data_IF_485602980483
#
_entry.id   IF_485602980483
#
_cell.length_a   1.000
_cell.length_b   1.000
_cell.length_c   1.000
_cell.angle_alpha   90.00
_cell.angle_beta   90.00
_cell.angle_gamma   90.00
#
_symmetry.space_group_name_H-M   'P 1'
#
loop_
_entity.id
_entity.type
_entity.pdbx_description
1 polymer ?
#
# COMPACT_ATOMS: atom_id res chain seq x y z
N UNK A 1 10.64 17.15 -18.66
CA UNK A 1 8.70 17.40 -18.64
C UNK A 1 8.45 17.99 -19.39
N UNK A 2 7.24 17.92 -20.40
CA UNK A 2 6.87 18.59 -21.45
C UNK A 2 5.92 19.16 -21.00
N UNK A 3 6.40 20.58 -21.48
CA UNK A 3 5.87 22.18 -20.82
C UNK A 3 4.80 22.03 -21.39
N UNK A 4 3.64 22.04 -22.23
CA UNK A 4 2.73 21.82 -23.00
C UNK A 4 1.45 20.95 -22.17
N UNK A 5 1.52 20.59 -20.99
CA UNK A 5 0.45 19.48 -20.40
C UNK A 5 -0.15 20.71 -18.82
N UNK A 6 -0.37 21.62 -18.97
CA UNK A 6 -1.06 22.30 -17.95
C UNK A 6 -2.43 21.73 -17.80
N UNK A 7 -2.24 20.61 -16.33
CA UNK A 7 -3.72 20.44 -16.53
C UNK A 7 -4.78 21.14 -16.04
N UNK A 8 -5.63 21.21 -16.91
CA UNK A 8 -7.01 22.05 -16.98
C UNK A 8 -8.12 21.79 -15.34
N UNK A 9 -7.72 21.07 -14.79
CA UNK A 9 -8.29 21.01 -13.11
C UNK A 9 -6.83 20.34 -12.42
N UNK A 10 -6.20 20.93 -11.31
CA UNK A 10 -4.91 21.01 -10.62
C UNK A 10 -5.42 19.51 -9.79
N UNK A 11 -4.65 19.00 -9.25
CA UNK A 11 -4.60 17.68 -8.41
C UNK A 11 -4.72 18.42 -6.92
N UNK A 12 -5.32 17.66 -6.24
CA UNK A 12 -5.79 17.92 -5.09
C UNK A 12 -5.24 16.84 -3.82
N UNK A 13 -4.09 17.14 -3.96
CA UNK A 13 -2.88 16.08 -3.31
C UNK A 13 -2.16 16.20 -2.06
N UNK A 14 -2.03 15.39 -1.09
CA UNK A 14 -1.15 15.99 0.11
C UNK A 14 -0.64 14.50 0.53
N UNK A 15 0.33 14.37 1.61
CA UNK A 15 0.87 13.42 2.47
C UNK A 15 -0.69 12.78 3.24
N UNK A 16 -0.07 11.31 3.12
CA UNK A 16 -1.19 10.80 4.37
C UNK A 16 -2.59 10.91 4.23
N UNK A 17 -2.67 11.18 2.81
CA UNK A 17 -4.21 10.80 3.09
C UNK A 17 -4.80 9.39 2.83
N UNK A 18 -5.96 9.34 3.62
CA UNK A 18 -6.65 7.79 3.23
C UNK A 18 -6.95 7.75 1.98
N UNK A 19 -7.38 8.32 1.24
CA UNK A 19 -7.50 7.82 0.26
C UNK A 19 -7.74 8.93 -1.24
N UNK A 20 -6.96 8.74 -2.15
CA UNK A 20 -7.12 9.08 -3.23
C UNK A 20 -8.26 9.03 -4.51
N UNK A 21 -9.47 10.00 -4.36
CA UNK A 21 -10.03 9.54 -5.54
C UNK A 21 -9.74 9.88 -7.21
N UNK A 22 -9.19 9.27 -7.93
CA UNK A 22 -8.80 9.34 -9.48
C UNK A 22 -10.05 9.17 -10.30
N UNK A 23 -10.51 10.32 -10.81
CA UNK A 23 -10.94 10.47 -11.90
C UNK A 23 -10.17 10.30 -13.54
N UNK A 24 -11.73 9.48 -14.44
CA UNK A 24 -10.91 9.29 -15.70
C UNK A 24 -10.07 10.38 -16.58
N UNK A 25 -10.83 11.64 -16.80
CA UNK A 25 -10.16 13.02 -17.16
C UNK A 25 -10.40 14.13 -16.85
N UNK A 26 -10.56 15.11 -16.82
CA UNK A 26 -11.63 16.71 -16.52
C UNK A 26 -12.58 16.49 -18.15
N UNK A 27 -13.83 16.57 -17.74
CA UNK A 27 -14.67 17.11 -18.85
C UNK A 27 -14.60 18.67 -18.90
N UNK A 28 -15.28 18.72 -20.04
CA UNK A 28 -15.30 20.71 -20.14
C UNK A 28 -15.88 21.65 -19.30
N UNK A 29 -16.87 20.74 -18.49
CA UNK A 29 -17.49 21.58 -17.36
C UNK A 29 -16.20 21.92 -16.53
N UNK A 30 -15.56 20.52 -16.04
CA UNK A 30 -14.73 20.51 -14.76
C UNK A 30 -13.40 21.20 -14.75
N UNK A 31 -12.80 20.95 -16.43
CA UNK A 31 -12.06 21.87 -16.69
C UNK A 31 -12.28 23.81 -16.92
N UNK A 32 -13.60 24.07 -17.24
CA UNK A 32 -14.01 25.63 -17.07
C UNK A 32 -13.96 25.71 -15.69
N UNK A 33 -14.42 25.01 -14.92
CA UNK A 33 -14.57 25.51 -13.76
C UNK A 33 -13.04 25.43 -12.73
N UNK A 34 -12.14 24.70 -13.56
CA UNK A 34 -11.38 24.26 -12.60
C UNK A 34 -10.96 23.17 -11.60
N UNK A 35 -12.20 22.62 -11.51
CA UNK A 35 -12.67 22.01 -10.19
C UNK A 35 -12.88 20.02 -11.06
N UNK A 36 -12.78 19.45 -9.95
CA UNK A 36 -12.93 17.55 -9.84
C UNK A 36 -14.55 17.72 -10.14
N UNK A 37 -14.88 16.80 -11.02
CA UNK A 37 -16.21 16.50 -10.66
C UNK A 37 -17.69 17.13 -10.90
N UNK A 38 -16.99 18.58 -11.54
CA UNK A 38 -17.72 19.69 -11.64
C UNK A 38 -19.11 19.65 -12.32
N UNK A 39 -19.46 19.35 -12.99
CA UNK A 39 -20.86 19.07 -13.45
C UNK A 39 -21.93 18.83 -12.62
N UNK A 40 -22.74 19.86 -12.50
CA UNK A 40 -23.88 19.41 -11.70
C UNK A 40 -24.75 18.30 -11.51
N UNK A 41 -24.75 17.66 -12.68
CA UNK A 41 -25.31 16.28 -12.69
C UNK A 41 -24.37 15.29 -12.31
N UNK A 42 -23.22 15.29 -11.72
CA UNK A 42 -22.11 14.33 -11.33
C UNK A 42 -22.56 14.05 -10.06
N UNK A 43 -22.99 12.87 -9.82
CA UNK A 43 -23.17 12.72 -8.31
C UNK A 43 -21.72 12.53 -7.16
N UNK A 44 -20.48 12.30 -7.32
CA UNK A 44 -19.71 12.62 -7.17
C UNK A 44 -19.18 13.12 -5.11
N UNK A 45 -20.11 14.34 -5.34
CA UNK A 45 -19.76 15.44 -3.80
C UNK A 45 -20.88 14.83 -3.21
N UNK A 46 -22.07 14.83 -3.95
CA UNK A 46 -23.07 14.21 -2.85
C UNK A 46 -23.00 12.80 -2.49
N UNK A 47 -22.68 11.72 -3.37
CA UNK A 47 -22.33 10.34 -2.92
C UNK A 47 -20.79 10.27 -1.75
N UNK A 48 -19.70 11.26 -2.24
CA UNK A 48 -18.42 11.89 -0.58
C UNK A 48 -19.51 11.66 0.64
N UNK A 49 -20.22 12.68 0.78
CA UNK A 49 -21.40 13.37 1.53
C UNK A 49 -22.05 11.89 1.76
N UNK A 50 -23.09 11.77 1.53
CA UNK A 50 -23.52 10.79 1.79
C UNK A 50 -22.99 9.39 2.37
N UNK A 51 -22.19 8.66 1.64
CA UNK A 51 -21.16 8.04 2.34
C UNK A 51 -20.78 7.88 3.65
N UNK A 52 -20.42 8.82 4.05
CA UNK A 52 -19.73 9.43 5.23
C UNK A 52 -18.65 10.00 5.14
N UNK A 53 -17.70 10.15 4.05
CA UNK A 53 -16.42 10.39 3.57
C UNK A 53 -16.15 12.34 4.26
N UNK A 54 -17.49 12.86 4.41
CA UNK A 54 -17.27 14.74 4.20
C UNK A 54 -18.67 14.77 5.64
N UNK A 55 -18.14 15.63 6.77
CA UNK A 55 -19.32 15.67 7.88
C UNK A 55 -20.37 16.61 6.53
N UNK A 56 -20.21 17.51 6.03
CA UNK A 56 -21.30 18.07 4.93
C UNK A 56 -20.53 17.97 3.67
N UNK A 57 -22.16 17.82 2.69
CA UNK A 57 -22.03 18.32 1.24
C UNK A 57 -20.73 19.16 0.94
N UNK A 58 -19.96 18.85 0.20
CA UNK A 58 -18.82 19.98 0.08
C UNK A 58 -19.26 20.33 -1.57
N UNK A 59 -18.86 21.51 -2.45
CA UNK A 59 -19.46 21.84 -3.80
C UNK A 59 -17.69 21.49 -4.22
N UNK A 60 -17.88 21.56 -5.46
CA UNK A 60 -16.65 21.68 -7.01
C UNK A 60 -15.13 22.48 -6.48
N UNK A 61 -16.06 23.39 -6.43
CA UNK A 61 -15.15 24.98 -5.53
C UNK A 61 -14.80 24.60 -4.42
N UNK A 62 -15.01 24.14 -3.44
CA UNK A 62 -14.59 23.83 -2.24
C UNK A 62 -13.28 22.69 -2.17
N UNK A 63 -13.42 21.61 -3.33
CA UNK A 63 -12.14 20.87 -3.75
C UNK A 63 -11.28 20.49 -2.49
N UNK A 64 -10.19 22.04 -1.81
CA UNK A 64 -9.40 21.63 -1.61
C UNK A 64 -10.05 21.15 -0.02
N UNK A 65 -11.04 21.38 0.39
CA UNK A 65 -11.49 21.17 1.94
C UNK A 65 -11.04 20.07 2.04
N UNK A 66 -11.23 18.85 0.81
CA UNK A 66 -11.35 17.93 0.90
C UNK A 66 -9.90 16.91 1.66
N UNK A 67 -9.20 18.08 1.46
CA UNK A 67 -7.73 17.20 2.28
C UNK A 67 -8.05 17.46 3.85
N UNK A 68 -8.99 18.06 4.48
CA UNK A 68 -8.89 18.21 6.19
C UNK A 68 -9.69 16.46 6.45
N UNK A 69 -10.37 16.07 5.49
CA UNK A 69 -10.53 14.97 5.23
C UNK A 69 -9.78 13.66 4.78
N UNK A 70 -8.85 14.07 4.87
CA UNK A 70 -8.08 12.82 4.12
C UNK A 70 -8.16 12.44 3.03
N UNK A 71 -8.97 13.09 1.62
CA UNK A 71 -9.30 12.98 0.90
C UNK A 71 -8.65 13.56 0.05
N UNK A 72 -7.78 12.92 -1.41
CA UNK A 72 -7.36 13.33 -2.49
C UNK A 72 -7.91 13.47 -3.78
N UNK A 73 -8.15 14.24 -4.73
CA UNK A 73 -7.76 14.23 -6.09
C UNK A 73 -7.28 14.36 -6.85
N UNK A 74 -7.66 13.74 -7.97
CA UNK A 74 -6.58 13.44 -9.31
C UNK A 74 -7.47 12.78 -10.56
N UNK A 75 -6.93 12.95 -11.57
CA UNK A 75 -7.68 12.23 -12.87
C UNK A 75 -6.23 11.03 -13.62
N UNK A 76 -7.05 10.11 -13.89
CA UNK A 76 -6.03 9.03 -14.78
C UNK A 76 -5.03 10.33 -16.27
N UNK A 77 -5.88 10.82 -16.56
CA UNK A 77 -5.57 11.48 -17.77
C UNK A 77 -5.55 12.86 -17.80
N UNK A 78 -4.28 13.36 -18.06
CA UNK A 78 -4.83 15.05 -17.63
C UNK A 78 -5.63 16.59 -19.49
N UNK A 79 -6.04 14.74 -20.46
CA UNK A 79 -5.99 15.88 -21.29
C UNK A 79 -7.74 15.74 -21.44
N UNK A 80 -8.30 17.46 -21.27
CA UNK A 80 -10.28 17.54 -21.33
C UNK A 80 -10.66 17.13 -23.00
N UNK A 81 -11.52 16.18 -22.56
CA UNK A 81 -12.46 15.79 -23.71
C UNK A 81 -13.82 15.94 -23.41
N UNK A 82 -14.60 15.82 -24.31
CA UNK A 82 -16.21 15.68 -24.22
C UNK A 82 -16.71 14.50 -23.42
N UNK A 83 -15.63 13.32 -23.93
CA UNK A 83 -16.23 11.92 -23.34
C UNK A 83 -15.23 11.09 -22.96
N UNK A 84 -14.80 10.31 -22.23
CA UNK A 84 -14.00 9.20 -21.63
C UNK A 84 -13.80 8.52 -22.83
N UNK A 85 -14.63 8.37 -23.97
CA UNK A 85 -14.47 7.42 -25.48
C UNK A 85 -13.49 8.03 -26.52
N UNK A 86 -13.07 9.68 -25.83
CA UNK A 86 -12.25 10.27 -26.90
C UNK A 86 -11.09 10.10 -26.36
N UNK A 87 -10.46 9.53 -25.47
CA UNK A 87 -9.15 8.74 -24.74
C UNK A 87 -8.56 8.39 -25.40
N UNK A 88 -6.98 8.49 -25.60
CA UNK A 88 -6.22 7.42 -26.51
C UNK A 88 -5.98 6.85 -25.04
N UNK A 89 -5.03 5.51 -25.51
CA UNK A 89 -4.10 4.80 -24.65
C UNK A 89 -3.12 5.73 -23.91
N UNK A 90 -2.26 6.61 -25.02
CA UNK A 90 -1.21 7.53 -24.99
C UNK A 90 -1.49 8.81 -24.16
N UNK A 91 -3.03 9.05 -23.77
CA UNK A 91 -3.37 9.90 -22.76
C UNK A 91 -3.34 9.80 -20.91
N UNK A 92 -3.49 8.63 -20.64
CA UNK A 92 -3.27 8.14 -19.42
C UNK A 92 -1.99 7.74 -19.00
N UNK A 93 -1.62 8.86 -17.82
CA UNK A 93 -0.41 8.77 -17.19
C UNK A 93 -0.01 7.80 -15.96
N UNK A 94 0.10 6.76 -16.50
CA UNK A 94 0.86 5.35 -15.15
C UNK A 94 1.77 6.25 -13.97
N UNK A 95 2.89 6.51 -15.13
CA UNK A 95 3.95 6.90 -14.31
C UNK A 95 3.62 8.14 -13.28
N UNK A 96 3.06 8.56 -13.50
CA UNK A 96 2.68 9.98 -12.51
C UNK A 96 1.58 9.35 -11.41
N UNK A 97 0.77 8.34 -11.75
CA UNK A 97 0.40 8.08 -10.71
C UNK A 97 0.84 6.97 -9.43
N UNK A 98 1.92 6.13 -10.07
CA UNK A 98 2.96 5.30 -9.69
C UNK A 98 3.56 6.51 -8.52
N UNK A 99 3.95 7.76 -8.80
CA UNK A 99 4.69 8.21 -8.44
C UNK A 99 3.95 9.12 -7.32
N UNK A 100 2.82 9.58 -7.86
CA UNK A 100 1.82 9.48 -6.47
C UNK A 100 2.00 8.85 -5.42
N UNK A 101 1.41 8.22 -6.24
CA UNK A 101 1.88 6.20 -4.77
C UNK A 101 3.12 6.52 -3.84
N UNK A 102 3.63 5.99 -4.14
CA UNK A 102 5.21 6.14 -3.57
C UNK A 102 5.81 7.94 -2.91
N UNK A 103 5.63 8.73 -3.90
CA UNK A 103 5.99 9.92 -2.91
C UNK A 103 4.60 10.64 -1.71
N UNK A 104 3.08 10.48 -1.93
CA UNK A 104 1.99 10.60 -1.23
C UNK A 104 1.73 9.33 -0.10
N UNK A 105 2.22 8.08 -0.29
CA UNK A 105 1.72 6.88 0.19
C UNK A 105 0.40 6.91 0.59
N UNK A 106 -0.76 7.08 0.26
CA UNK A 106 -1.84 7.09 0.64
C UNK A 106 -2.36 5.85 0.92
N UNK A 107 -3.29 5.31 2.06
CA UNK A 107 -3.62 4.17 1.84
C UNK A 107 -4.15 3.99 0.60
N UNK A 108 -4.96 4.47 -0.22
CA UNK A 108 -5.98 3.93 -1.23
C UNK A 108 -5.84 4.96 -2.57
N UNK A 109 -5.86 4.25 -3.69
CA UNK A 109 -6.61 5.06 -4.44
C UNK A 109 -7.49 4.51 -5.21
N UNK A 110 -9.10 5.74 -5.11
CA UNK A 110 -9.95 4.87 -5.76
C UNK A 110 -10.22 5.38 -7.22
N UNK A 111 -10.67 4.63 -7.63
CA UNK A 111 -10.84 4.46 -9.36
C UNK A 111 -12.09 4.86 -9.74
N UNK A 112 -12.59 6.38 -10.44
CA UNK A 112 -14.37 6.92 -10.13
C UNK A 112 -14.29 6.02 -11.72
N UNK A 113 -15.03 4.75 -11.85
CA UNK A 113 -14.88 4.49 -13.17
C UNK A 113 -14.03 3.44 -13.36
N UNK A 114 -14.54 2.00 -14.02
CA UNK A 114 -13.27 1.07 -14.55
C UNK A 114 -12.61 1.53 -15.88
N UNK A 115 -13.13 2.51 -15.97
CA UNK A 115 -12.36 3.11 -17.52
C UNK A 115 -11.15 4.07 -17.34
N UNK A 116 -11.17 4.51 -16.08
CA UNK A 116 -9.79 4.96 -15.09
C UNK A 116 -8.30 4.03 -15.11
N UNK A 117 -8.99 2.34 -14.46
CA UNK A 117 -7.89 1.67 -14.05
C UNK A 117 -8.07 0.92 -15.42
N UNK A 118 -8.80 0.77 -16.51
CA UNK A 118 -8.66 -0.35 -17.85
C UNK A 118 -7.74 0.15 -18.31
N UNK A 119 -7.53 2.33 -18.44
CA UNK A 119 -6.74 3.01 -19.08
C UNK A 119 -5.39 2.94 -18.89
N UNK A 120 -4.73 3.02 -17.55
CA UNK A 120 -3.80 2.76 -16.96
C UNK A 120 -3.31 1.93 -17.03
N UNK A 121 -4.03 0.67 -16.48
CA UNK A 121 -3.21 -0.97 -16.19
C UNK A 121 -3.70 -1.85 -17.87
N UNK A 122 -4.88 -1.43 -18.32
CA UNK A 122 -4.68 -2.38 -19.46
C UNK A 122 -5.47 -3.40 -18.93
N UNK A 123 -6.06 -3.58 -17.94
CA UNK A 123 -7.05 -4.75 -17.31
C UNK A 123 -8.33 -4.18 -17.53
N UNK A 124 -9.20 -5.45 -16.88
CA UNK A 124 -10.64 -5.16 -16.96
C UNK A 124 -10.60 -5.87 -15.31
N UNK A 125 -11.07 -4.61 -14.73
CA UNK A 125 -11.66 -4.72 -13.36
C UNK A 125 -12.64 -5.45 -12.80
N UNK A 126 -12.93 -5.73 -11.68
CA UNK A 126 -14.34 -5.49 -11.10
C UNK A 126 -14.57 -4.75 -10.13
N UNK A 127 -15.52 -4.10 -9.57
CA UNK A 127 -16.06 -3.31 -8.90
C UNK A 127 -15.75 -4.14 -7.14
N UNK A 128 -14.73 -2.92 -6.70
CA UNK A 128 -14.32 -3.12 -5.05
C UNK A 128 -12.65 -3.34 -5.18
N UNK A 129 -12.24 -3.55 -3.86
CA UNK A 129 -11.06 -3.88 -4.06
C UNK A 129 -10.21 -4.61 -5.25
N UNK A 130 -8.94 -4.17 -5.78
CA UNK A 130 -8.12 -4.90 -6.91
C UNK A 130 -7.33 -5.71 -5.96
N UNK A 131 -6.24 -6.94 -6.81
CA UNK A 131 -5.81 -7.86 -5.83
C UNK A 131 -4.05 -6.39 -6.50
N UNK A 132 -4.09 -6.15 -7.71
CA UNK A 132 -3.03 -5.04 -7.63
C UNK A 132 -2.75 -3.81 -6.49
N UNK A 133 -1.30 -3.81 -6.06
CA UNK A 133 -1.23 -2.44 -5.43
C UNK A 133 -0.26 -1.55 -6.18
N UNK A 134 -0.22 -0.16 -5.43
CA UNK A 134 1.23 0.44 -6.43
C UNK A 134 2.00 0.70 -4.70
N UNK A 135 2.82 -0.03 -4.52
CA UNK A 135 3.65 -0.96 -3.36
C UNK A 135 2.78 -0.55 -2.35
N UNK A 136 2.99 -0.61 -1.08
CA UNK A 136 1.35 -0.41 0.37
C UNK A 136 0.21 0.22 -0.29
N UNK A 137 0.15 0.76 -1.44
CA UNK A 137 -1.17 1.36 -1.93
C UNK A 137 -2.03 0.59 -2.18
N UNK A 138 -3.53 0.45 -1.40
CA UNK A 138 -4.91 -0.52 -2.34
C UNK A 138 -5.26 0.26 -3.36
N UNK A 139 -5.69 -0.56 -4.01
CA UNK A 139 -6.55 0.04 -5.34
C UNK A 139 -7.76 -0.47 -5.11
N UNK A 140 -8.80 0.49 -5.55
CA UNK A 140 -10.39 -0.03 -5.67
C UNK A 140 -10.77 0.92 -6.80
N UNK A 141 -11.83 0.07 -7.14
CA UNK A 141 -13.03 0.22 -8.39
C UNK A 141 -13.84 0.56 -8.18
N UNK A 142 -14.71 2.38 -8.21
CA UNK A 142 -15.96 2.89 -8.36
C UNK A 142 -16.68 2.27 -9.39
N UNK A 143 -17.98 2.58 -9.30
CA UNK A 143 -18.63 2.71 -10.56
C UNK A 143 -18.43 4.64 -10.90
N UNK A 144 -19.12 4.71 -12.30
CA UNK A 144 -18.65 5.64 -12.71
C UNK A 144 -19.90 6.77 -12.14
N UNK A 145 -19.68 7.89 -11.81
CA UNK A 145 -20.33 9.00 -10.98
C UNK A 145 -21.20 9.74 -12.29
N UNK A 146 -20.40 10.03 -13.71
CA UNK A 146 -21.14 10.57 -14.07
C UNK A 146 -22.41 9.82 -14.90
N UNK A 147 -22.99 11.60 -15.24
CA UNK A 147 -24.56 11.25 -15.63
C UNK A 147 -24.88 10.17 -16.86
N UNK A 148 -23.88 9.94 -17.41
CA UNK A 148 -23.49 9.21 -18.48
C UNK A 148 -23.56 7.67 -18.29
N UNK A 149 -23.10 7.23 -17.65
CA UNK A 149 -23.64 5.90 -16.65
C UNK A 149 -24.80 5.77 -16.11
N UNK A 150 -25.80 6.20 -16.33
CA UNK A 150 -27.59 5.80 -16.17
C UNK A 150 -27.56 4.36 -15.63
N UNK A 151 -27.42 3.63 -16.34
CA UNK A 151 -27.62 1.81 -16.14
C UNK A 151 -27.03 1.75 -14.71
N UNK A 152 -26.92 2.51 -13.85
CA UNK A 152 -26.38 1.98 -12.37
C UNK A 152 -27.04 3.38 -11.34
N UNK A 153 -27.87 2.97 -10.70
CA UNK A 153 -28.62 3.88 -9.61
C UNK A 153 -27.69 4.81 -9.01
N UNK A 154 -28.25 5.74 -8.24
CA UNK A 154 -27.52 6.35 -7.41
C UNK A 154 -27.31 5.37 -6.29
N UNK A 155 -28.05 4.73 -5.68
CA UNK A 155 -28.30 3.49 -4.46
C UNK A 155 -27.29 2.97 -4.34
N UNK A 156 -26.94 2.21 -5.82
CA UNK A 156 -26.01 1.19 -5.76
C UNK A 156 -24.09 2.05 -6.03
N UNK A 157 -24.63 3.09 -6.25
CA UNK A 157 -23.33 3.87 -6.27
C UNK A 157 -22.52 4.56 -5.06
N UNK A 158 -23.72 4.24 -3.93
CA UNK A 158 -23.69 4.76 -2.83
C UNK A 158 -23.36 3.88 -2.05
N UNK A 159 -23.68 2.62 -2.30
CA UNK A 159 -23.16 1.33 -1.77
C UNK A 159 -21.71 0.85 -1.91
N UNK A 160 -21.22 1.58 -3.42
CA UNK A 160 -19.89 1.13 -3.40
C UNK A 160 -19.38 2.23 -2.68
N UNK A 161 -19.17 3.47 -2.59
CA UNK A 161 -18.89 4.33 -1.45
C UNK A 161 -18.71 4.27 -0.18
N UNK A 162 -19.83 3.39 0.46
CA UNK A 162 -19.55 3.29 1.68
C UNK A 162 -19.00 1.64 1.59
N UNK A 163 -18.45 0.92 0.85
CA UNK A 163 -18.18 -0.68 0.59
C UNK A 163 -16.70 -0.02 0.59
N UNK A 164 -16.29 1.26 -0.04
CA UNK A 164 -14.96 1.73 0.17
C UNK A 164 -14.42 2.47 1.19
N UNK A 165 -15.46 3.16 2.40
CA UNK A 165 -15.16 3.86 3.55
C UNK A 165 -14.85 2.56 4.56
N UNK A 166 -16.04 1.36 4.54
CA UNK A 166 -15.66 0.55 5.65
C UNK A 166 -14.40 -0.45 4.95
N UNK A 167 -13.79 -0.30 3.44
CA UNK A 167 -12.93 -0.95 3.69
C UNK A 167 -11.47 -0.05 3.75
N UNK A 168 -11.48 1.05 3.60
CA UNK A 168 -10.31 1.69 4.44
C UNK A 168 -9.96 1.72 5.44
N UNK A 169 -10.98 1.05 6.57
CA UNK A 169 -10.54 0.81 7.78
C UNK A 169 -10.13 -0.40 8.18
N UNK A 170 -8.26 -0.04 8.51
CA UNK A 170 -7.18 -1.02 8.59
C UNK A 170 -7.66 -2.30 9.78
N UNK A 171 -7.37 -3.57 8.76
CA UNK A 171 -7.55 -4.74 10.09
C UNK A 171 -6.48 -5.05 10.54
N UNK A 172 -6.32 -5.51 12.11
CA UNK A 172 -5.24 -5.23 12.87
C UNK A 172 -4.66 -7.06 12.56
N UNK A 173 -3.26 -6.93 12.20
CA UNK A 173 -2.51 -8.19 11.93
C UNK A 173 -1.60 -8.68 12.84
N UNK A 174 -1.67 -9.03 14.12
CA UNK A 174 -0.28 -9.09 15.00
C UNK A 174 0.78 -9.56 14.16
N UNK A 175 1.87 -9.65 13.99
CA UNK A 175 2.86 -10.83 13.53
C UNK A 175 4.20 -10.49 14.67
N UNK A 176 4.84 -11.66 14.30
CA UNK A 176 6.36 -11.63 14.89
C UNK A 176 7.48 -12.30 14.03
N UNK A 177 8.53 -11.64 13.95
CA UNK A 177 9.81 -11.86 13.18
C UNK A 177 10.77 -11.99 13.90
N UNK A 178 11.89 -12.90 13.18
CA UNK A 178 13.15 -12.96 13.63
C UNK A 178 13.99 -12.19 13.93
N UNK A 179 15.32 -11.34 14.12
CA UNK A 179 16.45 -11.13 14.03
C UNK A 179 17.05 -12.27 14.58
N UNK A 180 17.83 -13.65 12.99
CA UNK A 180 18.61 -14.20 13.20
C UNK A 180 19.78 -13.87 13.20
N UNK A 181 20.92 -14.29 13.64
CA UNK A 181 22.02 -13.93 13.80
C UNK A 181 22.65 -15.07 13.80
N UNK A 182 24.21 -15.26 13.32
CA UNK A 182 25.04 -16.35 13.00
C UNK A 182 26.01 -15.94 14.39
N UNK A 183 27.09 -16.64 14.63
CA UNK A 183 28.57 -16.63 14.74
C UNK A 183 29.05 -15.45 14.09
N UNK A 184 29.46 -15.12 13.47
CA UNK A 184 29.59 -14.25 12.39
C UNK A 184 29.06 -12.75 12.30
N UNK A 185 27.84 -13.15 13.54
CA UNK A 185 27.25 -11.46 13.14
C UNK A 185 26.47 -11.40 11.86
N UNK A 186 26.41 -11.80 10.88
CA UNK A 186 25.78 -11.97 9.91
C UNK A 186 24.16 -12.17 10.03
N UNK A 187 23.49 -11.26 9.51
CA UNK A 187 21.61 -11.60 9.37
C UNK A 187 21.16 -12.42 8.52
N UNK A 188 20.19 -12.93 8.80
CA UNK A 188 19.13 -13.78 7.51
C UNK A 188 18.21 -13.47 6.96
N UNK A 189 17.82 -13.26 5.97
CA UNK A 189 16.81 -12.64 5.51
C UNK A 189 16.38 -12.80 4.09
N UNK A 190 15.10 -12.53 4.83
CA UNK A 190 13.95 -13.38 3.42
C UNK A 190 13.78 -12.27 2.24
N UNK A 191 13.97 -12.88 1.16
CA UNK A 191 13.67 -11.93 -0.27
C UNK A 191 12.19 -12.00 -0.59
N UNK A 192 11.26 -10.91 -0.92
CA UNK A 192 9.56 -11.12 -1.65
C UNK A 192 10.09 -9.90 -2.46
N UNK A 193 9.07 -10.29 -3.31
CA UNK A 193 8.66 -9.69 -4.95
C UNK A 193 6.91 -9.48 -4.60
N UNK A 194 6.89 -8.45 -5.37
CA UNK A 194 5.45 -8.43 -5.53
C UNK A 194 4.97 -8.22 -6.42
N UNK A 195 3.29 -8.48 -7.05
CA UNK A 195 3.01 -8.96 -8.26
C UNK A 195 3.57 -7.58 -9.46
N UNK A 196 4.02 -6.12 -8.69
CA UNK A 196 4.59 -5.57 -9.46
C UNK A 196 5.80 -5.76 -9.99
N UNK A 197 6.60 -6.83 -9.15
CA UNK A 197 8.08 -6.66 -9.28
C UNK A 197 8.70 -5.86 -8.51
N UNK A 198 8.36 -5.33 -7.48
CA UNK A 198 9.18 -4.62 -6.41
C UNK A 198 9.66 -5.89 -5.58
N UNK A 199 11.14 -5.47 -4.96
CA UNK A 199 11.87 -6.56 -4.22
C UNK A 199 12.20 -5.83 -3.26
N UNK A 200 12.03 -6.35 -2.09
CA UNK A 200 12.17 -5.93 -0.27
C UNK A 200 12.93 -6.99 0.02
N UNK A 201 13.97 -7.10 0.92
CA UNK A 201 14.39 -7.71 2.24
C UNK A 201 14.14 -7.77 3.70
N UNK A 202 13.44 -8.75 4.03
CA UNK A 202 12.50 -8.16 5.75
C UNK A 202 12.92 -9.58 6.65
N UNK A 203 13.22 -9.24 7.60
CA UNK A 203 13.66 -10.01 9.13
C UNK A 203 12.20 -11.46 8.54
N UNK A 204 12.86 -12.82 8.49
CA UNK A 204 11.78 -13.93 8.35
C UNK A 204 10.88 -13.49 9.39
N UNK A 205 9.55 -14.73 9.40
CA UNK A 205 8.71 -14.93 10.06
C UNK A 205 7.27 -13.60 9.44
N UNK A 206 6.17 -14.06 10.49
CA UNK A 206 4.61 -13.53 9.62
C UNK A 206 3.86 -13.42 10.78
N UNK A 207 2.19 -13.52 10.38
CA UNK A 207 1.06 -13.27 10.66
C UNK A 207 0.77 -14.15 12.03
N UNK A 208 0.22 -13.93 13.00
CA UNK A 208 0.15 -14.91 14.44
C UNK A 208 -1.16 -14.97 13.84
N UNK A 209 -1.01 -16.86 13.74
CA UNK A 209 -2.31 -17.36 13.74
C UNK A 209 -3.74 -17.72 14.36
N UNK A 210 -4.92 -17.94 14.40
CA UNK A 210 -5.66 -17.76 15.10
C UNK A 210 -5.25 -18.68 16.51
N UNK A 211 -5.34 -18.22 17.84
CA UNK A 211 -5.00 -19.44 18.68
C UNK A 211 -3.39 -19.64 18.84
N UNK A 212 -2.75 -18.99 18.05
CA UNK A 212 -0.85 -18.95 18.18
C UNK A 212 -0.66 -18.52 19.35
N UNK A 213 0.33 -18.64 19.93
CA UNK A 213 1.25 -17.93 20.89
C UNK A 213 2.39 -16.79 19.35
N UNK A 214 2.85 -16.40 20.34
CA UNK A 214 3.82 -15.70 19.44
C UNK A 214 4.92 -16.32 19.06
N UNK A 215 5.75 -17.17 20.11
CA UNK A 215 6.73 -18.07 19.87
C UNK A 215 6.17 -19.78 19.17
N UNK A 216 4.86 -20.07 19.17
CA UNK A 216 4.84 -20.93 18.33
C UNK A 216 4.56 -20.31 17.02
N UNK A 217 4.29 -19.08 16.78
CA UNK A 217 4.08 -18.48 15.45
C UNK A 217 5.43 -18.13 14.82
N UNK A 218 6.30 -18.02 15.89
CA UNK A 218 7.88 -17.70 15.25
C UNK A 218 8.78 -19.39 14.94
N UNK A 219 8.39 -20.15 15.58
CA UNK A 219 8.91 -21.34 15.44
C UNK A 219 8.28 -22.31 14.31
N UNK A 220 6.94 -22.09 13.76
CA UNK A 220 6.23 -22.58 12.92
C UNK A 220 6.94 -21.44 11.56
N UNK A 221 6.94 -20.63 11.58
CA UNK A 221 7.62 -19.12 10.46
C UNK A 221 8.96 -19.75 10.19
N UNK A 222 9.82 -20.09 11.10
CA UNK A 222 11.17 -20.31 11.26
C UNK A 222 11.66 -21.74 10.50
N UNK A 223 10.46 -22.68 10.70
CA UNK A 223 10.77 -23.68 10.00
C UNK A 223 10.26 -23.91 8.60
N UNK A 224 9.03 -22.78 8.51
CA UNK A 224 8.69 -23.26 7.07
C UNK A 224 9.82 -21.98 6.04
N UNK A 225 10.11 -21.20 6.67
CA UNK A 225 11.02 -20.24 5.36
C UNK A 225 12.05 -20.21 5.51
N UNK A 226 12.96 -21.33 6.48
CA UNK A 226 14.14 -21.31 7.01
C UNK A 226 14.21 -22.97 7.07
N UNK A 227 13.65 -24.00 7.58
CA UNK A 227 14.42 -25.16 7.55
C UNK A 227 14.87 -25.04 9.46
N UNK A 228 14.72 -23.98 10.23
CA UNK A 228 15.27 -23.57 11.68
C UNK A 228 13.97 -24.30 12.37
N UNK A 229 14.33 -24.97 12.79
CA UNK A 229 13.86 -25.98 13.65
C UNK A 229 14.13 -25.65 15.58
N UNK A 230 14.96 -25.72 16.03
CA UNK A 230 15.80 -26.08 17.20
C UNK A 230 16.69 -24.39 17.25
N UNK A 231 16.18 -23.82 18.37
CA UNK A 231 16.79 -22.59 18.22
C UNK A 231 16.00 -22.12 19.69
N UNK A 232 16.94 -21.15 20.54
CA UNK A 232 16.53 -20.55 21.87
C UNK A 232 16.22 -18.91 21.26
N UNK A 233 14.97 -19.00 22.20
CA UNK A 233 14.29 -17.26 21.55
C UNK A 233 14.40 -16.69 22.66
N UNK A 234 15.30 -15.91 22.10
CA UNK A 234 15.92 -14.44 22.49
C UNK A 234 14.83 -13.04 23.42
N UNK A 235 15.48 -12.23 23.67
CA UNK A 235 14.12 -10.72 24.19
C UNK A 235 14.14 -10.38 22.72
N UNK A 236 12.28 -9.83 22.97
CA UNK A 236 11.94 -8.72 22.33
C UNK A 236 12.85 -7.69 21.68
N UNK A 237 12.84 -7.40 21.22
CA UNK A 237 14.60 -6.14 20.53
C UNK A 237 13.35 -5.30 19.78
N UNK A 238 12.65 -5.57 18.89
CA UNK A 238 11.90 -4.29 18.44
C UNK A 238 10.63 -4.78 18.25
N UNK A 239 9.70 -3.71 17.94
CA UNK A 239 8.74 -3.24 17.63
C UNK A 239 8.45 -2.20 15.94
N UNK A 240 7.39 -2.77 15.45
CA UNK A 240 7.26 -1.73 14.29
C UNK A 240 5.28 -2.15 14.14
N UNK A 241 5.19 -0.93 13.68
CA UNK A 241 3.58 -0.90 13.11
C UNK A 241 3.72 -0.28 12.04
N UNK A 242 3.30 -0.58 10.90
CA UNK A 242 3.03 -0.64 9.51
C UNK A 242 1.49 -0.77 8.75
N UNK A 243 0.95 0.06 7.87
CA UNK A 243 -0.06 -0.07 7.25
C UNK A 243 -0.13 0.23 5.63
N UNK A 244 -0.50 -1.06 5.06
CA UNK A 244 -0.29 -1.95 4.22
C UNK A 244 -1.65 -2.40 3.51
N UNK A 245 -1.47 -2.21 2.26
CA UNK A 245 -2.50 -3.01 0.67
C UNK A 245 -1.61 -4.67 1.10
N UNK A 246 -2.42 -5.64 1.05
CA UNK A 246 -2.29 -7.03 0.78
C UNK A 246 -3.20 -7.87 0.39
N UNK A 247 -4.01 -8.28 -0.38
CA UNK A 247 -4.41 -9.50 -1.15
C UNK A 247 -5.50 -8.46 -1.06
N UNK A 248 -5.93 -7.49 -1.22
CA UNK A 248 -7.26 -6.75 -1.67
C UNK A 248 -7.60 -6.03 -0.30
N UNK A 249 -6.84 -5.85 0.51
CA UNK A 249 -7.19 -5.55 2.29
C UNK A 249 -6.30 -4.51 2.48
N UNK A 250 -7.26 -3.41 3.66
CA UNK A 250 -6.15 -2.61 4.33
C UNK A 250 -5.32 -3.32 5.37
N UNK A 251 -4.21 -3.81 5.55
CA UNK A 251 -3.88 -4.35 7.21
C UNK A 251 -2.89 -3.31 7.75
N UNK A 252 -2.97 -3.28 9.09
CA UNK A 252 -2.38 -2.52 10.14
C UNK A 252 -1.73 -3.70 10.74
N UNK A 253 -0.32 -3.77 10.48
CA UNK A 253 0.78 -4.41 10.98
C UNK A 253 1.66 -4.82 12.23
N UNK A 254 1.07 -5.09 13.19
CA UNK A 254 2.02 -4.55 14.58
C UNK A 254 2.94 -5.83 14.40
N UNK A 255 4.45 -5.69 14.27
CA UNK A 255 4.97 -6.61 14.40
C UNK A 255 6.26 -6.43 15.67
N UNK A 256 6.53 -7.59 16.53
CA UNK A 256 7.15 -8.62 17.41
C UNK A 256 8.39 -8.52 16.98
N UNK A 257 10.17 -8.49 16.85
CA UNK A 257 10.72 -8.60 16.70
C UNK A 257 11.43 -9.41 17.80
N UNK A 258 11.96 -10.70 17.78
CA UNK A 258 12.37 -10.97 18.35
C UNK A 258 14.44 -11.52 17.63
N UNK A 259 15.40 -11.76 19.12
CA UNK A 259 16.60 -11.68 18.63
C UNK A 259 16.81 -13.61 18.61
N UNK A 260 17.46 -14.04 17.77
CA UNK A 260 17.24 -15.37 17.46
C UNK A 260 19.07 -15.58 17.27
N UNK A 261 19.63 -16.51 18.12
CA UNK A 261 21.09 -16.56 17.80
C UNK A 261 21.15 -18.03 17.52
N UNK A 262 22.04 -18.22 16.26
CA UNK A 262 22.23 -19.88 15.70
C UNK A 262 23.90 -19.83 14.95
N UNK A 263 24.37 -20.93 15.74
CA UNK A 263 25.82 -21.35 15.80
C UNK A 263 26.15 -21.26 14.08
N UNK A 264 25.97 -21.93 13.49
CA UNK A 264 25.76 -21.80 11.66
C UNK A 264 24.43 -22.88 10.81
N UNK A 265 23.78 -22.05 10.15
CA UNK A 265 22.60 -22.83 9.37
C UNK A 265 22.71 -22.05 8.17
N UNK A 266 22.19 -23.27 7.47
CA UNK A 266 22.12 -23.53 5.89
C UNK A 266 20.47 -23.61 5.79
N UNK A 267 20.04 -22.30 5.18
CA UNK A 267 18.20 -22.38 4.83
C UNK A 267 18.19 -23.29 4.23
N UNK A 268 17.34 -24.06 4.47
CA UNK A 268 16.46 -25.03 3.47
C UNK A 268 14.81 -24.83 3.83
N UNK A 269 13.93 -24.28 3.26
CA UNK A 269 12.95 -23.72 3.32
C UNK A 269 11.90 -25.40 3.38
N UNK A 270 11.07 -25.51 3.83
CA UNK A 270 10.02 -26.43 4.05
C UNK A 270 8.69 -26.80 3.52
N UNK A 271 8.63 -25.54 2.89
CA UNK A 271 7.05 -25.31 2.01
C UNK A 271 7.91 -24.39 0.73
N UNK A 272 7.06 -24.95 -0.05
CA UNK A 272 7.33 -23.55 -1.47
C UNK A 272 6.61 -22.12 -1.16
N UNK A 273 7.63 -21.65 -0.91
CA UNK A 273 7.37 -20.09 -0.48
C UNK A 273 6.62 -19.01 -1.37
N UNK A 274 6.98 -19.44 -2.82
CA UNK A 274 6.96 -19.02 -4.03
C UNK A 274 5.16 -18.39 -4.14
N UNK A 275 4.37 -19.26 -3.22
CA UNK A 275 3.60 -18.97 -3.49
C UNK A 275 2.89 -17.49 -2.50
N UNK A 276 3.77 -17.34 -1.52
CA UNK A 276 3.48 -16.55 -0.51
C UNK A 276 4.52 -14.99 -0.96
N UNK A 277 5.39 -15.12 -2.06
CA UNK A 277 6.37 -13.88 -2.51
C UNK A 277 7.54 -14.11 -2.75
N UNK A 278 7.88 -15.02 -1.90
CA UNK A 278 9.37 -15.72 -1.21
C UNK A 278 10.08 -15.90 -2.39
N UNK A 279 10.99 -15.46 -2.71
CA UNK A 279 11.96 -16.28 -3.69
C UNK A 279 13.32 -15.98 -3.30
N UNK A 280 14.38 -15.96 -2.05
CA UNK A 280 15.49 -16.04 -1.82
C UNK A 280 15.55 -15.93 -0.17
N UNK A 281 16.08 -16.76 0.31
CA UNK A 281 16.67 -16.27 1.98
C UNK A 281 18.37 -16.18 1.64
N UNK A 282 18.90 -15.46 2.53
CA UNK A 282 20.72 -14.85 2.09
C UNK A 282 21.01 -14.27 3.78
N UNK A 283 21.98 -14.54 3.82
CA UNK A 283 22.65 -14.14 4.97
C UNK A 283 23.21 -12.79 4.83
N UNK A 284 23.22 -11.54 5.23
CA UNK A 284 23.66 -10.34 4.77
C UNK A 284 24.69 -10.15 5.87
N UNK A 285 25.94 -9.77 5.67
CA UNK A 285 27.02 -8.23 6.72
C UNK A 285 26.08 -7.20 7.04
N UNK A 286 26.51 -6.67 8.29
CA UNK A 286 26.14 -5.05 8.38
C UNK A 286 27.27 -4.27 7.32
N UNK A 287 28.30 -4.59 6.49
CA UNK A 287 28.65 -3.65 5.65
C UNK A 287 27.86 -4.21 4.24
N UNK A 288 27.42 -5.17 3.76
CA UNK A 288 26.61 -5.57 2.64
C UNK A 288 25.14 -4.65 2.70
N UNK A 289 24.45 -4.85 4.02
CA UNK A 289 23.35 -3.78 4.15
C UNK A 289 23.38 -2.53 4.44
N UNK A 290 24.65 -1.89 4.53
CA UNK A 290 24.61 -0.43 4.52
C UNK A 290 24.91 -0.56 2.92
N UNK A 291 25.30 -1.17 2.04
CA UNK A 291 25.64 -0.74 0.30
C UNK A 291 24.31 -1.22 0.01
N UNK A 292 23.54 -1.54 0.32
CA UNK A 292 22.39 -2.01 0.12
C UNK A 292 21.15 -1.36 -0.65
N UNK A 293 21.35 -1.63 -1.82
CA UNK A 293 20.12 -1.10 -3.23
C UNK A 293 18.86 -1.48 -2.68
N UNK A 294 18.15 -2.34 -2.45
CA UNK A 294 17.10 -3.37 -2.45
C UNK A 294 16.51 -2.33 -1.23
N UNK A 295 15.11 -2.30 -1.10
CA UNK A 295 14.48 -2.07 0.21
C UNK A 295 14.91 -2.89 1.17
N UNK A 296 15.33 -2.30 2.26
CA UNK A 296 15.52 -3.11 3.71
C UNK A 296 14.08 -3.10 4.56
N UNK A 297 13.46 -4.23 5.20
CA UNK A 297 12.28 -4.17 5.79
C UNK A 297 13.05 -4.98 7.31
N UNK A 298 13.10 -3.86 8.75
CA UNK A 298 12.67 -2.10 8.37
C UNK A 298 13.63 -1.68 8.03
N UNK A 299 13.27 -0.43 7.58
CA UNK A 299 14.61 0.40 6.46
C UNK A 299 15.91 1.06 7.37
N UNK A 300 15.37 0.76 8.63
CA UNK A 300 16.42 1.46 9.64
C UNK A 300 17.50 0.10 9.89
N UNK A 301 17.43 -1.02 9.47
CA UNK A 301 17.73 -2.30 9.73
C UNK A 301 19.45 -2.30 9.95
N UNK A 302 20.24 -1.50 8.84
CA UNK A 302 21.46 -1.38 9.22
C UNK A 302 22.13 -0.79 10.40
N UNK A 303 21.07 0.26 10.98
CA UNK A 303 21.64 1.13 11.76
C UNK A 303 21.07 0.25 13.22
N UNK A 304 19.81 -0.26 13.51
CA UNK A 304 19.59 -1.14 14.46
C UNK A 304 20.09 -2.19 15.10
N UNK A 305 20.64 -2.89 13.36
CA UNK A 305 21.84 -4.31 13.47
C UNK A 305 22.83 -3.61 14.25
N UNK A 306 23.74 -2.60 13.61
CA UNK A 306 25.04 -2.41 14.37
C UNK A 306 24.56 -2.04 15.81
N UNK A 307 23.69 -1.11 16.89
CA UNK A 307 23.19 -0.64 17.70
C UNK A 307 23.39 -1.94 18.44
N UNK A 308 22.74 -3.31 18.09
CA UNK A 308 22.99 -4.16 18.68
C UNK A 308 23.89 -4.79 18.75
N UNK A 309 24.85 -5.24 17.78
CA UNK A 309 26.36 -5.72 17.85
C UNK A 309 27.09 -4.79 18.80
N UNK A 310 26.96 -3.33 18.47
CA UNK A 310 28.08 -2.78 19.26
C UNK A 310 27.83 -2.65 20.76
N UNK A 311 26.49 -2.30 21.12
CA UNK A 311 25.81 -1.96 22.45
C UNK A 311 25.19 -2.89 23.13
N UNK A 312 24.87 -3.91 22.47
CA UNK A 312 23.81 -5.01 22.90
C UNK A 312 22.69 -5.11 22.48
N UNK A 313 21.54 -6.27 23.27
CA UNK A 313 20.30 -6.25 23.24
C UNK A 313 19.85 -4.94 24.19
N UNK A 314 18.69 -4.02 23.69
CA UNK A 314 18.09 -2.93 24.12
C UNK A 314 17.13 -3.61 25.47
N UNK A 315 17.44 -2.34 26.70
CA UNK A 315 16.99 -3.15 27.88
C UNK A 315 14.74 -2.99 27.68
N UNK A 316 14.57 -2.35 26.10
CA UNK A 316 12.96 -2.44 26.00
C UNK A 316 13.10 -2.23 24.46
N UNK A 317 12.17 -2.72 24.08
CA UNK A 317 12.04 -3.16 22.68
C UNK A 317 12.09 -1.25 22.15
N UNK A 318 12.76 -1.39 20.79
CA UNK A 318 13.18 0.05 20.67
C UNK A 318 11.71 -0.17 18.83
N UNK A 319 11.24 1.35 18.63
CA UNK A 319 10.32 1.18 17.36
C UNK A 319 11.38 1.59 16.05
N UNK A 320 11.59 0.00 15.29
CA UNK A 320 12.35 -0.03 13.67
C UNK A 320 11.54 0.86 12.74
N UNK A 321 10.48 1.85 12.78
CA UNK A 321 9.90 2.94 11.90
C UNK A 321 9.25 1.55 10.61
N UNK A 322 9.49 2.61 10.00
CA UNK A 322 8.67 1.69 8.74
C UNK A 322 9.96 1.27 7.58
#
# INVERSE_FOLDING_TARGET
MNPNHRQAVPDVLARGLRVVFCGINPGYVSAAAGAHFANPRNDFWRLLHDAGFTPRLLTPEEQFEALQFGIGLTNAAARTTRGSGDLRRGDFDRERLEQVAAELAPLAIAFVGKEAYRGLFGERPQLGPQQRTLGDVGLFVLPSTSPANAAVSYTERLRWFEALRDWLEPVDRPAVRALVLDDANRVLLVKFVDAAGQVWWATPGGGIGEGESPEQTLRRELDEELGLKEFELGLEIWTREHTFAWMGRILRQQEHIYLVRVEQHEPAPTIDLRGEGVHEVQWWTLPELEEAEETLVPRRLPELLRAVLECGVPAKPIDAGI
#
